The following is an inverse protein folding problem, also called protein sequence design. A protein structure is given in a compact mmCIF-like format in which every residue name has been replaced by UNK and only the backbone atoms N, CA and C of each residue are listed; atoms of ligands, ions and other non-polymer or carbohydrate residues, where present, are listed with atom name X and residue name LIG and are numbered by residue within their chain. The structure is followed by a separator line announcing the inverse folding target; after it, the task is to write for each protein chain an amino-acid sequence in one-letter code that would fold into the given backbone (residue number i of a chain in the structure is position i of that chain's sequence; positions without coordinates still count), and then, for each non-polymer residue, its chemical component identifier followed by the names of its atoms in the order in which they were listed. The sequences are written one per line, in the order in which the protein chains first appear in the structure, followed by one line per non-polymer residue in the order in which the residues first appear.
data_IF_207374296321
#
_entry.id   IF_207374296321
#
_cell.length_a   1.000
_cell.length_b   1.000
_cell.length_c   1.000
_cell.angle_alpha   90.00
_cell.angle_beta   90.00
_cell.angle_gamma   90.00
#
_symmetry.space_group_name_H-M   'P 1'
#
loop_
_entity.id
_entity.type
_entity.pdbx_description
1 polymer ?
#
# COMPACT_ATOMS: atom_id res chain seq x y z
N UNK A 1 12.92 19.83 -12.35
CA UNK A 1 12.21 20.95 -12.42
C UNK A 1 11.05 21.35 -11.11
N UNK A 2 11.76 22.14 -10.14
CA UNK A 2 10.97 22.31 -8.81
C UNK A 2 9.93 23.86 -9.18
N UNK A 3 8.60 23.74 -9.11
CA UNK A 3 7.93 24.66 -9.32
C UNK A 3 7.37 25.23 -8.03
N UNK A 4 8.38 26.23 -8.01
CA UNK A 4 8.01 27.42 -6.78
C UNK A 4 6.90 28.56 -7.32
N UNK A 5 5.65 27.87 -6.02
CA UNK A 5 4.28 28.83 -6.39
C UNK A 5 4.69 30.35 -5.76
N UNK A 6 5.35 31.04 -6.48
CA UNK A 6 5.15 32.62 -6.24
C UNK A 6 3.72 33.10 -6.76
N UNK A 7 3.19 33.46 -5.86
CA UNK A 7 2.27 34.39 -6.13
C UNK A 7 2.22 35.95 -5.40
N UNK A 8 2.65 36.81 -6.73
CA UNK A 8 1.99 38.22 -5.69
C UNK A 8 1.45 38.82 -6.85
N UNK A 9 0.81 39.98 -6.34
CA UNK A 9 -0.56 40.49 -6.68
C UNK A 9 -1.57 40.21 -6.85
N UNK A 10 -2.49 41.23 -6.11
CA UNK A 10 -4.11 41.49 -6.52
C UNK A 10 -5.16 40.52 -5.76
N UNK A 11 -6.09 41.31 -4.76
CA UNK A 11 -7.02 40.31 -4.32
C UNK A 11 -8.08 39.85 -4.77
N UNK A 12 -8.60 38.39 -4.39
CA UNK A 12 -9.45 38.16 -4.47
C UNK A 12 -9.43 36.66 -3.66
N UNK A 13 -10.19 36.80 -2.72
CA UNK A 13 -10.23 35.08 -1.62
C UNK A 13 -9.65 34.53 -0.91
N UNK A 14 -9.41 34.75 0.53
CA UNK A 14 -8.96 34.21 1.55
C UNK A 14 -9.80 32.34 1.24
N UNK A 15 -9.07 31.81 0.01
CA UNK A 15 -9.52 30.46 0.39
C UNK A 15 -9.39 30.00 1.69
N UNK A 16 -10.32 29.51 2.84
CA UNK A 16 -10.32 28.49 3.87
C UNK A 16 -9.39 27.39 3.61
N UNK A 17 -8.31 27.07 4.33
CA UNK A 17 -7.23 26.20 4.91
C UNK A 17 -8.61 24.98 4.59
N UNK A 18 -9.39 24.82 5.52
CA UNK A 18 -10.16 23.69 4.88
C UNK A 18 -10.74 23.28 3.70
N UNK A 19 -10.86 24.24 3.06
CA UNK A 19 -10.88 24.55 1.20
C UNK A 19 -10.26 23.69 0.77
N UNK A 20 -8.88 24.53 0.99
CA UNK A 20 -7.62 24.29 -0.07
C UNK A 20 -7.05 23.05 0.77
N UNK A 21 -7.09 22.54 1.98
CA UNK A 21 -6.78 21.28 2.69
C UNK A 21 -7.54 19.78 1.58
N UNK A 22 -9.02 20.35 1.63
CA UNK A 22 -9.89 19.65 1.27
C UNK A 22 -10.27 19.55 -0.74
N UNK A 23 -9.32 20.33 -0.97
CA UNK A 23 -8.82 19.83 -2.74
C UNK A 23 -7.68 19.53 -3.01
N UNK A 24 -6.49 19.80 -2.07
CA UNK A 24 -5.20 19.25 -2.74
C UNK A 24 -5.02 17.92 -2.10
N UNK A 25 -5.47 17.67 -0.79
CA UNK A 25 -5.33 16.48 -0.11
C UNK A 25 -5.52 14.70 -1.04
N UNK A 26 -6.93 15.13 -1.27
CA UNK A 26 -6.85 13.92 -1.88
C UNK A 26 -6.12 14.06 -3.58
N UNK A 27 -5.53 15.00 -4.22
CA UNK A 27 -4.78 14.85 -5.21
C UNK A 27 -3.28 13.89 -5.05
N UNK A 28 -2.97 14.70 -3.87
CA UNK A 28 -1.75 14.19 -3.07
C UNK A 28 -1.51 13.00 -2.59
N UNK A 29 -2.48 12.14 -2.04
CA UNK A 29 -2.51 10.49 -1.89
C UNK A 29 -2.77 9.92 -3.13
N UNK A 30 -3.66 10.64 -4.02
CA UNK A 30 -4.14 9.94 -5.32
C UNK A 30 -3.16 9.61 -6.21
N UNK A 31 -2.06 10.68 -5.88
CA UNK A 31 -0.52 10.10 -6.97
C UNK A 31 -0.18 9.49 -6.05
N UNK A 32 -0.20 8.73 -5.36
CA UNK A 32 0.31 7.63 -4.25
C UNK A 32 0.09 6.16 -4.95
N UNK A 33 1.21 5.42 -4.84
CA UNK A 33 0.73 3.74 -5.61
C UNK A 33 -0.72 3.59 -4.41
N UNK A 34 -1.19 2.31 -5.50
CA UNK A 34 -2.79 1.41 -4.77
C UNK A 34 -2.32 0.90 -3.68
N UNK A 35 -0.97 0.53 -2.98
CA UNK A 35 -0.66 0.18 -2.18
C UNK A 35 0.54 0.83 -1.52
N UNK A 36 0.80 1.27 -0.09
CA UNK A 36 1.71 1.60 0.25
C UNK A 36 1.89 1.81 1.90
N UNK A 37 3.10 2.00 2.57
CA UNK A 37 3.34 1.75 3.79
C UNK A 37 2.48 2.45 4.40
N UNK A 38 1.71 2.52 5.95
CA UNK A 38 1.25 2.92 6.52
C UNK A 38 1.60 4.21 7.24
N UNK A 39 3.49 4.03 7.82
CA UNK A 39 4.47 4.86 8.40
C UNK A 39 5.00 6.20 7.47
N UNK A 40 4.43 6.04 5.96
CA UNK A 40 4.51 6.81 5.09
C UNK A 40 3.63 8.43 4.78
N UNK A 41 2.75 8.03 6.05
CA UNK A 41 1.59 9.06 6.26
C UNK A 41 2.68 10.34 7.09
N UNK A 42 3.13 10.25 8.07
CA UNK A 42 3.84 11.20 8.27
C UNK A 42 5.27 12.08 7.68
N UNK A 43 5.24 11.12 6.74
CA UNK A 43 6.26 11.40 5.77
C UNK A 43 5.68 12.52 4.70
N UNK A 44 4.53 12.23 4.42
CA UNK A 44 3.81 12.78 3.65
C UNK A 44 3.14 14.24 3.75
N UNK A 45 3.11 14.30 5.00
CA UNK A 45 2.57 15.11 6.02
C UNK A 45 3.65 16.35 6.11
N UNK A 46 4.93 15.35 6.45
CA UNK A 46 6.21 16.59 6.22
C UNK A 46 6.29 17.05 5.29
N UNK A 47 6.28 16.41 4.22
CA UNK A 47 6.49 17.33 3.13
C UNK A 47 5.52 17.70 1.84
N UNK A 48 4.33 17.73 2.65
CA UNK A 48 2.90 19.09 2.37
C UNK A 48 3.17 20.36 3.20
N UNK A 49 3.85 19.82 4.75
CA UNK A 49 4.09 21.29 5.66
C UNK A 49 5.16 22.32 5.39
N UNK A 50 6.34 21.45 4.53
CA UNK A 50 6.86 21.86 4.27
C UNK A 50 7.14 23.32 3.02
N UNK A 51 6.90 24.22 3.89
CA UNK A 51 6.91 25.29 2.54
C UNK A 51 5.38 26.06 2.89
N UNK A 52 4.40 25.36 3.63
CA UNK A 52 2.66 25.46 3.88
C UNK A 52 2.94 26.58 4.81
N UNK A 53 2.14 27.51 5.13
CA UNK A 53 1.91 28.83 5.84
C UNK A 53 0.94 28.41 6.79
N UNK A 54 0.10 26.79 6.83
CA UNK A 54 -0.21 26.34 7.82
C UNK A 54 0.10 24.61 7.99
N UNK A 55 0.19 23.71 9.02
CA UNK A 55 0.82 22.13 9.26
C UNK A 55 -0.21 21.67 9.07
N UNK A 56 -0.58 20.68 8.03
CA UNK A 56 -1.96 19.60 8.02
C UNK A 56 -1.23 18.08 9.21
N UNK A 57 -2.27 17.88 9.92
CA UNK A 57 -1.54 16.87 11.36
C UNK A 57 -1.87 15.35 9.93
N UNK A 58 -1.05 14.69 10.39
CA UNK A 58 -1.12 13.17 9.73
C UNK A 58 -2.67 12.36 9.99
N UNK A 59 -3.47 13.12 11.19
CA UNK A 59 -4.66 12.21 11.01
C UNK A 59 -5.66 13.38 10.32
N UNK A 60 -5.35 14.42 9.48
CA UNK A 60 -6.21 15.10 8.72
C UNK A 60 -5.69 13.77 7.47
N UNK A 61 -4.65 13.63 6.82
CA UNK A 61 -4.23 12.52 5.77
C UNK A 61 -4.83 11.23 6.20
N UNK A 62 -4.62 10.79 7.42
CA UNK A 62 -5.74 9.44 7.36
C UNK A 62 -6.98 9.51 7.29
N UNK A 63 -7.65 10.33 7.57
CA UNK A 63 -9.32 10.57 7.13
C UNK A 63 -9.46 10.76 5.63
N UNK A 64 -8.43 11.57 4.87
CA UNK A 64 -8.80 11.57 3.61
C UNK A 64 -8.43 10.94 2.70
N UNK A 65 -6.84 9.47 3.26
CA UNK A 65 -6.75 8.09 2.90
C UNK A 65 -8.00 7.67 2.88
N UNK A 66 -8.85 7.19 3.59
CA UNK A 66 -10.36 6.27 4.50
C UNK A 66 -11.28 6.84 3.04
N UNK A 67 -11.51 8.74 3.42
CA UNK A 67 -12.84 9.27 2.38
C UNK A 67 -12.06 8.64 0.98
N UNK A 68 -10.97 8.44 0.42
CA UNK A 68 -10.96 8.25 -1.08
C UNK A 68 -11.03 6.15 -1.18
N UNK A 69 -11.56 5.79 0.06
CA UNK A 69 -11.71 4.56 -0.24
C UNK A 69 -10.56 3.97 -0.18
N UNK A 70 -9.59 3.74 0.64
CA UNK A 70 -8.37 3.07 1.58
C UNK A 70 -8.77 2.90 2.54
N UNK A 71 -8.04 1.38 3.00
CA UNK A 71 -8.11 0.64 3.95
C UNK A 71 -6.59 0.21 4.68
N UNK A 72 -6.35 0.45 5.95
CA UNK A 72 -5.41 -0.08 6.56
C UNK A 72 -5.16 -1.64 6.63
N UNK A 73 -4.62 -2.54 6.31
CA UNK A 73 -4.33 -3.58 6.06
C UNK A 73 -3.16 -4.43 6.41
N UNK A 74 -3.14 -5.44 7.06
CA UNK A 74 -2.12 -6.53 7.16
C UNK A 74 -1.93 -6.74 5.74
N UNK A 75 -0.19 -6.55 5.42
CA UNK A 75 -0.14 -7.24 3.92
C UNK A 75 -0.09 -8.72 3.98
N UNK A 76 -0.63 -9.55 2.73
CA UNK A 76 -0.73 -10.73 2.66
C UNK A 76 0.97 -11.28 2.23
N UNK A 77 0.90 -12.71 3.58
CA UNK A 77 2.20 -13.12 2.84
C UNK A 77 2.28 -14.60 2.19
N UNK A 78 1.83 -13.97 0.69
CA UNK A 78 1.72 -14.96 -0.43
C UNK A 78 3.14 -14.38 -1.39
N UNK A 79 4.07 -15.28 -1.91
CA UNK A 79 4.74 -15.16 -3.09
C UNK A 79 3.95 -14.66 -3.98
N UNK A 80 4.68 -13.77 -4.60
CA UNK A 80 3.69 -13.65 -6.14
C UNK A 80 4.37 -14.55 -7.39
N UNK A 81 3.27 -14.98 -7.67
CA UNK A 81 3.46 -15.76 -8.75
C UNK A 81 3.77 -15.30 -9.86
N UNK A 82 4.89 -15.46 -10.68
CA UNK A 82 4.88 -14.64 -11.95
C UNK A 82 4.46 -15.40 -12.75
N UNK A 83 4.23 -15.48 -14.16
CA UNK A 83 3.82 -16.16 -15.24
C UNK A 83 4.07 -16.96 -15.37
N UNK A 84 5.04 -17.53 -15.31
CA UNK A 84 5.57 -18.92 -15.42
C UNK A 84 5.29 -19.73 -14.32
N UNK A 85 5.55 -19.56 -12.86
CA UNK A 85 5.18 -19.88 -11.93
C UNK A 85 4.29 -20.89 -12.23
N UNK A 86 2.92 -19.77 -12.55
CA UNK A 86 1.84 -19.97 -12.38
C UNK A 86 1.33 -21.38 -13.97
N UNK A 87 2.13 -21.07 -14.85
CA UNK A 87 1.91 -21.74 -15.94
C UNK A 87 2.73 -23.70 -15.43
N UNK A 88 3.51 -23.67 -14.42
CA UNK A 88 4.27 -24.76 -14.14
C UNK A 88 3.14 -25.13 -12.99
N UNK A 89 2.81 -24.70 -12.39
CA UNK A 89 1.94 -25.31 -11.03
C UNK A 89 0.52 -25.89 -11.98
N UNK A 90 0.16 -24.87 -13.22
CA UNK A 90 -0.64 -25.50 -13.77
C UNK A 90 -0.28 -26.98 -14.24
N UNK A 91 0.74 -26.93 -15.24
CA UNK A 91 1.08 -28.13 -16.07
C UNK A 91 1.26 -29.57 -14.61
N UNK A 92 2.00 -29.11 -13.38
CA UNK A 92 2.37 -30.05 -12.61
C UNK A 92 0.49 -30.38 -12.15
N UNK A 93 0.09 -29.82 -11.89
CA UNK A 93 -1.63 -30.20 -11.68
C UNK A 93 -2.19 -31.18 -12.40
N UNK A 94 -2.00 -30.83 -13.63
CA UNK A 94 -2.62 -31.59 -14.87
C UNK A 94 -1.91 -32.71 -15.08
N UNK A 95 -0.71 -33.16 -14.79
CA UNK A 95 -0.15 -34.19 -15.03
C UNK A 95 -0.73 -34.93 -14.14
N UNK A 96 -0.53 -34.67 -12.95
CA UNK A 96 -0.90 -35.22 -11.26
C UNK A 96 -2.55 -35.18 -11.09
N UNK A 97 -3.12 -34.81 -12.25
CA UNK A 97 -4.56 -34.62 -11.97
C UNK A 97 -5.80 -35.94 -11.53
N UNK A 98 -5.47 -37.20 -12.02
CA UNK A 98 -5.69 -38.43 -12.05
C UNK A 98 -5.16 -39.82 -11.27
N UNK A 99 -3.84 -38.93 -10.47
CA UNK A 99 -2.89 -39.60 -9.26
C UNK A 99 -4.38 -40.06 -8.54
N UNK A 100 -3.98 -41.34 -8.35
CA UNK A 100 -4.88 -42.28 -6.76
C UNK A 100 -4.07 -42.05 -5.78
N UNK A 101 -4.77 -42.17 -4.36
CA UNK A 101 -4.43 -42.84 -2.81
C UNK A 101 -3.22 -43.31 -2.68
N UNK A 102 -2.64 -44.06 -4.02
CA UNK A 102 -1.78 -44.93 -3.85
C UNK A 102 -0.54 -44.38 -4.33
N UNK A 103 -1.00 -44.06 -5.68
CA UNK A 103 0.46 -42.82 -6.31
C UNK A 103 0.88 -41.98 -5.74
N UNK A 104 -0.14 -40.90 -4.68
CA UNK A 104 0.60 -40.17 -3.66
C UNK A 104 1.11 -40.76 -2.19
N UNK A 105 0.94 -42.10 -1.71
CA UNK A 105 1.74 -42.36 -0.95
C UNK A 105 3.55 -42.91 -1.62
N UNK A 106 3.83 -43.07 -2.93
CA UNK A 106 4.89 -43.20 -3.38
C UNK A 106 5.76 -41.81 -3.54
N UNK A 107 5.80 -40.71 -2.81
CA UNK A 107 5.69 -39.71 -2.76
C UNK A 107 6.31 -39.27 -1.48
N UNK A 108 7.76 -38.77 -1.35
CA UNK A 108 8.37 -38.41 -0.59
C UNK A 108 8.58 -36.55 -0.28
N UNK A 109 7.79 -35.73 0.59
CA UNK A 109 8.36 -34.42 1.02
C UNK A 109 9.20 -34.24 1.67
N UNK A 110 10.03 -33.14 1.17
CA UNK A 110 10.89 -32.24 1.70
C UNK A 110 10.91 -31.18 1.70
N UNK A 111 10.91 -30.71 2.72
CA UNK A 111 11.12 -28.95 2.75
C UNK A 111 12.15 -28.44 4.46
N UNK A 112 12.34 -27.60 4.36
CA UNK A 112 13.18 -26.77 5.37
C UNK A 112 12.86 -25.94 6.42
N UNK A 113 11.92 -26.24 7.69
CA UNK A 113 11.26 -25.51 8.30
C UNK A 113 12.21 -24.59 9.66
N UNK A 114 12.04 -23.24 9.22
CA UNK A 114 12.89 -22.06 10.42
C UNK A 114 11.51 -22.20 11.66
N UNK A 115 12.97 -22.71 12.84
CA UNK A 115 11.73 -22.87 13.98
C UNK A 115 12.73 -21.58 14.64
N UNK A 116 11.68 -20.66 15.20
CA UNK A 116 12.19 -18.98 15.99
C UNK A 116 11.28 -19.50 17.32
N UNK A 117 12.22 -19.23 18.18
CA UNK A 117 11.77 -18.83 19.73
C UNK A 117 10.96 -17.14 19.28
N UNK A 118 11.52 -16.45 19.24
CA UNK A 118 10.26 -15.42 19.22
C UNK A 118 9.96 -14.37 17.53
N UNK A 119 8.92 -14.20 17.21
CA UNK A 119 8.90 -13.52 16.00
C UNK A 119 8.50 -12.59 16.20
N UNK A 120 9.25 -11.47 15.79
CA UNK A 120 9.64 -10.25 15.33
C UNK A 120 8.45 -9.98 13.69
N UNK A 121 7.38 -9.73 14.17
CA UNK A 121 5.89 -9.20 13.34
C UNK A 121 5.67 -7.96 12.95
N UNK A 122 7.32 -7.96 12.32
CA UNK A 122 7.61 -5.69 12.38
C UNK A 122 6.54 -5.42 11.00
N UNK A 123 5.60 -6.31 10.90
CA UNK A 123 4.24 -5.93 9.48
C UNK A 123 3.72 -4.17 9.94
N UNK A 124 4.36 -3.27 9.05
CA UNK A 124 4.03 -2.05 8.89
C UNK A 124 2.80 -2.45 8.15
N UNK A 125 1.94 -2.02 8.45
CA UNK A 125 0.36 -1.89 8.28
C UNK A 125 0.45 -1.31 6.60
N UNK A 126 -0.28 -1.49 5.52
CA UNK A 126 -0.56 -0.49 4.15
C UNK A 126 -1.54 -0.06 4.15
N UNK A 127 -1.66 1.01 3.52
CA UNK A 127 -2.74 1.45 3.08
C UNK A 127 -2.86 0.80 1.67
N UNK A 128 -4.53 0.04 1.53
CA UNK A 128 -4.76 -0.18 -0.16
C UNK A 128 -6.31 -0.35 -0.26
N UNK A 129 -6.69 0.31 -1.57
CA UNK A 129 -8.01 1.10 -2.31
C UNK A 129 -8.41 0.17 -2.51
N UNK A 130 -9.96 -0.03 -2.05
CA UNK A 130 -11.01 -0.98 -2.57
C UNK A 130 -10.88 -0.76 -4.37
N UNK A 131 -11.41 -1.92 -5.21
CA UNK A 131 -12.09 -1.54 -5.89
C UNK A 131 -13.96 -1.27 -6.21
#
# INVERSE_FOLDING_TARGET
MKKAFNNHLGGHLSEDVSQMSNRYLPVVVENQTRIFKRDRLPHIAADFNDGASTSVSVRTLQRTVINMGSQSRRPTRVPLLTAVHKALLLFWARQHYHWTVDDWKHVTWFDESRFQLYRMDARVRVWKQHY
#
